data_IF_936418197423
#
_entry.id   IF_936418197423
#
_cell.length_a   1.000
_cell.length_b   1.000
_cell.length_c   1.000
_cell.angle_alpha   90.00
_cell.angle_beta   90.00
_cell.angle_gamma   90.00
#
_symmetry.space_group_name_H-M   'P 1'
#
loop_
_entity.id
_entity.type
_entity.pdbx_description
1 polymer ?
#
# COMPACT_ATOMS: atom_id res chain seq x y z
N UNK A 1 -9.71 24.75 3.99
CA UNK A 1 -8.28 24.67 2.62
C UNK A 1 -7.16 25.37 4.18
N UNK A 2 -6.13 24.31 4.63
CA UNK A 2 -5.30 24.40 5.21
C UNK A 2 -3.63 24.67 4.73
N UNK A 3 -2.97 25.63 5.17
CA UNK A 3 -1.54 25.41 4.09
C UNK A 3 -0.95 24.65 5.07
N UNK A 4 -0.62 23.55 3.96
CA UNK A 4 0.41 22.26 4.61
C UNK A 4 2.18 22.64 3.92
N UNK A 5 3.20 22.21 4.26
CA UNK A 5 3.90 21.47 3.72
C UNK A 5 4.30 20.27 3.44
N UNK A 6 5.19 19.16 2.82
CA UNK A 6 5.13 18.37 2.36
C UNK A 6 6.51 17.84 3.02
N UNK A 7 6.91 17.05 3.82
CA UNK A 7 8.07 16.67 4.57
C UNK A 7 8.50 15.29 4.48
N UNK A 8 9.43 15.08 3.92
CA UNK A 8 10.11 13.99 3.94
C UNK A 8 11.60 13.32 4.44
N UNK A 9 11.00 12.55 5.59
CA UNK A 9 12.38 12.22 6.81
C UNK A 9 13.90 11.08 5.91
N UNK A 10 13.05 10.31 4.68
CA UNK A 10 13.69 9.33 4.21
C UNK A 10 13.71 8.78 2.63
N UNK A 11 14.69 9.09 1.98
CA UNK A 11 15.00 8.84 0.56
C UNK A 11 13.93 8.43 -0.02
N UNK A 12 12.92 7.08 0.55
CA UNK A 12 12.23 6.67 -0.42
C UNK A 12 10.87 6.27 0.66
N UNK A 13 10.77 7.49 1.94
CA UNK A 13 9.40 7.71 2.14
C UNK A 13 8.04 7.96 2.37
N UNK A 14 7.27 7.90 3.01
CA UNK A 14 5.89 8.81 3.09
C UNK A 14 6.27 10.50 3.19
N UNK A 15 5.17 11.09 2.28
CA UNK A 15 5.90 12.45 2.52
C UNK A 15 4.90 13.00 3.49
N UNK A 16 4.77 13.27 4.59
CA UNK A 16 4.02 14.08 5.62
C UNK A 16 3.78 15.51 5.74
N UNK A 17 2.53 15.88 5.91
CA UNK A 17 2.04 16.94 5.94
C UNK A 17 2.53 17.84 7.66
N UNK A 18 2.83 19.09 7.51
CA UNK A 18 2.98 19.71 8.32
C UNK A 18 2.79 21.03 8.79
N UNK A 19 2.24 22.07 9.51
CA UNK A 19 1.84 23.08 9.36
C UNK A 19 3.11 23.94 9.77
N UNK A 20 3.05 25.01 8.16
CA UNK A 20 4.51 25.50 8.28
C UNK A 20 4.23 27.00 8.95
N UNK A 21 3.24 27.23 9.93
CA UNK A 21 3.40 28.39 10.27
C UNK A 21 3.29 29.45 9.75
N UNK A 22 3.88 30.54 10.46
CA UNK A 22 4.84 31.87 9.44
C UNK A 22 5.89 31.67 8.89
N UNK A 23 6.35 30.58 9.02
CA UNK A 23 8.08 29.99 8.41
C UNK A 23 8.05 30.41 6.91
N UNK A 24 9.23 31.56 6.64
CA UNK A 24 9.45 31.19 5.02
C UNK A 24 10.17 29.96 4.60
N UNK A 25 9.77 29.17 3.88
CA UNK A 25 11.01 27.49 3.48
C UNK A 25 11.26 27.65 2.11
N UNK A 26 12.77 27.74 1.75
CA UNK A 26 12.80 27.43 0.22
C UNK A 26 12.69 26.04 -0.01
N UNK A 27 12.38 25.94 -1.42
CA UNK A 27 12.60 24.39 -2.22
C UNK A 27 13.44 23.77 -2.33
N UNK A 28 12.74 22.59 -2.12
CA UNK A 28 14.39 21.22 -1.18
C UNK A 28 15.05 21.70 0.15
N UNK A 29 14.48 22.96 0.66
CA UNK A 29 15.33 23.36 2.00
C UNK A 29 15.02 22.02 3.23
N UNK A 30 15.71 22.11 4.13
CA UNK A 30 15.40 21.18 5.32
C UNK A 30 15.37 22.10 6.41
N UNK A 31 14.07 21.34 7.39
CA UNK A 31 13.24 21.53 8.09
C UNK A 31 13.73 20.56 9.53
N UNK A 32 13.23 21.21 10.82
CA UNK A 32 12.82 20.38 12.31
C UNK A 32 11.20 20.45 12.43
N UNK A 33 11.58 19.03 12.50
CA UNK A 33 9.85 19.39 12.90
C UNK A 33 9.61 18.42 14.03
N UNK A 34 8.70 18.21 14.67
CA UNK A 34 7.93 17.41 15.93
C UNK A 34 7.55 16.43 15.35
N UNK A 35 7.74 15.30 15.48
CA UNK A 35 6.71 14.03 14.92
C UNK A 35 6.47 13.76 16.25
N UNK A 36 5.66 12.51 16.45
CA UNK A 36 5.03 11.66 17.62
C UNK A 36 6.39 10.88 18.51
N UNK A 37 7.43 10.36 17.62
CA UNK A 37 8.72 10.16 18.26
C UNK A 37 9.81 10.76 18.63
N UNK A 38 9.41 12.31 18.27
CA UNK A 38 10.39 13.20 18.72
C UNK A 38 10.19 14.28 17.74
N UNK A 39 11.62 14.68 18.18
CA UNK A 39 12.84 16.07 17.00
C UNK A 39 13.24 15.14 15.60
N UNK A 40 12.80 15.92 14.94
CA UNK A 40 12.90 14.95 13.34
C UNK A 40 13.45 15.78 12.37
N UNK A 41 14.82 15.65 11.89
CA UNK A 41 15.49 16.08 10.12
C UNK A 41 14.56 15.95 9.68
N UNK A 42 13.85 16.93 8.67
CA UNK A 42 13.08 16.43 7.31
C UNK A 42 13.25 17.15 6.26
N UNK A 43 13.67 16.28 5.15
CA UNK A 43 13.34 17.44 3.82
C UNK A 43 12.13 18.04 2.94
N UNK A 44 11.96 18.79 2.67
CA UNK A 44 10.91 19.50 2.26
C UNK A 44 10.67 19.19 0.59
N UNK A 45 9.72 18.57 0.31
CA UNK A 45 9.58 17.85 -1.20
C UNK A 45 8.08 18.83 -1.67
N UNK A 46 7.05 19.29 -0.98
CA UNK A 46 5.98 19.98 -1.12
C UNK A 46 6.48 21.11 -0.64
N UNK A 47 6.42 22.17 -1.66
CA UNK A 47 6.65 23.64 -1.26
C UNK A 47 4.98 23.99 -0.67
N UNK A 48 5.16 25.36 0.01
CA UNK A 48 3.25 25.79 0.94
C UNK A 48 2.43 25.39 -0.21
N UNK A 49 1.62 24.91 0.40
CA UNK A 49 0.59 24.36 -0.79
C UNK A 49 -0.18 24.34 0.54
N UNK A 50 -1.79 25.22 -0.78
CA UNK A 50 -3.58 24.78 0.19
C UNK A 50 -3.78 23.38 -0.57
N UNK A 51 -4.42 22.64 0.46
CA UNK A 51 -4.83 21.70 0.30
C UNK A 51 -6.36 21.57 1.03
N UNK A 52 -7.28 20.90 0.74
CA UNK A 52 -8.34 20.53 1.40
C UNK A 52 -8.71 19.99 2.73
N UNK A 53 -8.70 20.13 3.61
CA UNK A 53 -9.32 19.81 5.24
C UNK A 53 -9.20 18.46 5.19
N UNK A 54 -10.10 17.57 3.96
CA UNK A 54 -10.40 16.20 3.61
C UNK A 54 -9.00 15.46 3.40
N UNK A 55 -7.96 16.00 3.06
CA UNK A 55 -7.19 15.74 2.24
C UNK A 55 -5.86 15.09 3.40
N UNK A 56 -5.94 15.76 4.81
CA UNK A 56 -4.85 16.10 5.98
C UNK A 56 -5.41 15.02 7.24
N UNK A 57 -4.83 14.45 7.59
CA UNK A 57 -4.93 13.87 9.20
C UNK A 57 -5.07 15.39 10.21
N UNK A 58 -5.98 15.71 10.56
CA UNK A 58 -5.31 16.65 11.73
C UNK A 58 -5.20 16.24 13.25
N UNK A 59 -4.63 16.58 14.23
CA UNK A 59 -4.36 17.98 14.08
C UNK A 59 -2.62 17.63 13.45
N UNK A 60 -2.63 18.73 12.65
CA UNK A 60 -1.13 18.81 11.88
C UNK A 60 -0.33 19.37 13.12
N UNK A 61 0.95 18.25 13.20
CA UNK A 61 1.87 19.00 13.77
C UNK A 61 2.52 20.47 13.16
N UNK A 62 3.26 21.29 13.77
CA UNK A 62 3.98 22.41 13.08
C UNK A 62 5.09 22.31 13.35
N UNK A 63 6.13 23.28 12.06
CA UNK A 63 7.75 23.35 11.65
C UNK A 63 8.09 24.04 13.09
N UNK A 64 8.96 23.41 13.30
CA UNK A 64 9.76 23.83 14.76
C UNK A 64 10.76 24.93 14.29
N UNK A 65 11.23 25.19 13.20
CA UNK A 65 12.08 26.07 12.24
C UNK A 65 12.88 25.07 11.11
N UNK A 66 13.68 26.26 10.11
CA UNK A 66 14.42 26.01 9.47
C UNK A 66 15.48 24.97 9.77
N UNK A 67 16.70 23.99 9.14
CA UNK A 67 17.46 23.72 9.85
C UNK A 67 18.52 24.46 9.37
N UNK A 68 19.44 24.16 10.14
CA UNK A 68 20.61 24.98 10.20
C UNK A 68 21.82 24.45 9.74
N UNK A 69 23.15 25.18 8.85
CA UNK A 69 24.33 23.98 8.35
C UNK A 69 25.04 23.21 9.46
N UNK A 70 24.79 23.78 10.72
CA UNK A 70 24.92 23.19 12.08
C UNK A 70 23.45 21.75 12.57
N UNK A 71 22.67 21.83 12.39
CA UNK A 71 21.87 20.57 11.92
C UNK A 71 21.66 19.51 10.65
N UNK A 72 22.47 19.88 9.84
CA UNK A 72 23.09 19.35 8.56
C UNK A 72 24.49 18.65 9.04
N UNK A 73 24.96 19.57 9.75
CA UNK A 73 26.28 18.01 10.26
C UNK A 73 26.08 17.59 11.46
N UNK A 74 25.00 18.06 12.13
CA UNK A 74 24.59 16.88 13.24
C UNK A 74 23.65 15.76 12.40
N UNK A 75 22.84 16.38 11.62
CA UNK A 75 22.48 14.68 10.93
C UNK A 75 23.22 13.70 10.49
N UNK A 76 24.44 14.25 9.65
CA UNK A 76 25.55 13.82 9.16
C UNK A 76 25.68 12.65 10.53
N UNK A 77 26.21 13.34 11.39
CA UNK A 77 27.14 12.60 12.59
C UNK A 77 26.13 11.69 13.28
N UNK A 78 24.63 11.80 13.39
CA UNK A 78 23.99 11.10 13.58
C UNK A 78 23.38 9.79 13.01
N UNK A 79 23.32 10.12 11.30
CA UNK A 79 23.77 8.85 10.34
C UNK A 79 25.06 8.01 10.57
N UNK A 80 26.56 8.65 10.69
CA UNK A 80 27.61 7.56 11.72
C UNK A 80 27.25 7.01 12.70
N UNK A 81 26.60 7.69 13.53
CA UNK A 81 25.93 6.64 14.69
C UNK A 81 25.11 5.31 14.69
N UNK A 82 24.66 5.71 13.64
CA UNK A 82 23.63 5.10 13.41
C UNK A 82 23.66 3.33 12.55
N UNK A 83 24.87 3.95 11.95
CA UNK A 83 26.00 2.93 11.17
C UNK A 83 26.58 1.84 12.48
N UNK A 84 27.72 2.78 13.51
CA UNK A 84 28.01 2.04 14.19
C UNK A 84 27.28 1.62 15.37
N UNK A 85 25.93 1.64 15.49
CA UNK A 85 25.11 1.38 16.55
C UNK A 85 24.61 0.07 16.01
N UNK A 86 24.15 0.34 14.71
CA UNK A 86 23.60 -1.09 14.07
C UNK A 86 24.67 -2.27 13.97
N UNK A 87 25.67 -2.13 13.52
CA UNK A 87 27.16 -3.32 13.98
C UNK A 87 27.30 -3.83 14.90
N UNK A 88 27.01 -2.97 16.63
CA UNK A 88 27.36 -3.03 17.74
C UNK A 88 25.87 -4.06 18.21
N UNK A 89 24.40 -3.66 17.52
CA UNK A 89 23.08 -4.84 17.67
C UNK A 89 23.44 -5.80 17.21
N UNK A 90 24.06 -5.90 16.64
CA UNK A 90 24.10 -7.18 15.15
C UNK A 90 25.23 -8.02 16.53
N UNK A 91 26.08 -7.37 16.85
CA UNK A 91 27.22 -8.28 17.81
C UNK A 91 26.72 -9.11 19.24
N UNK A 92 25.87 -7.99 19.81
CA UNK A 92 25.09 -7.94 21.21
C UNK A 92 23.85 -8.94 20.46
N UNK A 93 23.28 -8.98 19.58
CA UNK A 93 22.44 -9.69 19.35
C UNK A 93 22.72 -11.26 19.09
N UNK A 94 23.89 -11.29 18.65
CA UNK A 94 24.49 -12.67 18.33
C UNK A 94 25.29 -13.35 19.93
N UNK A 95 25.70 -12.36 20.61
CA UNK A 95 26.34 -12.48 22.14
C UNK A 95 25.14 -13.08 22.83
N UNK A 96 23.80 -12.78 22.70
CA UNK A 96 22.85 -13.25 23.38
C UNK A 96 22.05 -14.12 23.08
N UNK A 97 22.12 -14.62 21.79
CA UNK A 97 21.77 -15.82 21.16
C UNK A 97 20.10 -15.87 20.54
N UNK A 98 20.03 -14.03 20.68
CA UNK A 98 18.23 -14.04 20.40
C UNK A 98 17.67 -14.34 18.47
N UNK A 99 16.92 -15.12 18.71
CA UNK A 99 16.28 -15.33 17.50
C UNK A 99 15.40 -14.18 16.83
N UNK A 100 16.71 -13.65 16.23
CA UNK A 100 15.81 -12.20 15.92
C UNK A 100 16.56 -11.38 14.40
N UNK A 101 16.08 -10.99 13.10
CA UNK A 101 16.72 -10.19 12.80
C UNK A 101 16.74 -9.09 12.69
N UNK A 102 18.14 -8.04 12.81
CA UNK A 102 17.93 -6.78 13.00
C UNK A 102 17.53 -5.88 11.36
N UNK A 103 17.18 -5.01 11.11
CA UNK A 103 16.86 -4.95 9.88
C UNK A 103 17.01 -3.25 9.78
N UNK A 104 17.24 -2.32 10.53
CA UNK A 104 17.55 -0.91 10.77
C UNK A 104 17.31 -0.34 12.11
N UNK A 105 18.59 0.61 11.98
CA UNK A 105 18.55 1.42 13.66
C UNK A 105 18.60 3.17 12.88
N UNK A 106 17.55 3.82 14.05
CA UNK A 106 17.57 4.99 13.79
C UNK A 106 17.68 6.02 15.42
N UNK A 107 18.42 7.30 15.04
CA UNK A 107 18.41 7.84 16.61
C UNK A 107 17.86 9.28 15.81
N UNK A 108 16.88 9.69 17.28
CA UNK A 108 16.25 10.79 16.66
C UNK A 108 17.38 11.88 16.90
N UNK A 109 16.73 13.11 16.30
CA UNK A 109 17.56 14.43 16.17
C UNK A 109 17.94 14.52 17.10
N UNK A 110 16.93 14.90 18.29
CA UNK A 110 18.02 15.33 19.63
C UNK A 110 19.25 14.20 20.55
N UNK A 111 19.21 12.94 19.79
CA UNK A 111 20.11 11.80 20.25
C UNK A 111 19.52 11.34 21.47
N UNK A 112 18.08 11.36 21.64
CA UNK A 112 17.33 11.11 22.97
C UNK A 112 17.04 10.07 23.52
N UNK A 113 16.66 9.63 22.11
CA UNK A 113 16.77 7.63 21.67
C UNK A 113 16.86 7.25 20.75
N UNK A 114 17.39 6.01 20.62
CA UNK A 114 17.73 5.18 19.63
C UNK A 114 16.77 3.99 19.65
N UNK A 115 16.40 3.55 18.20
CA UNK A 115 15.22 2.58 17.63
C UNK A 115 15.96 1.79 16.55
N UNK A 116 15.55 0.42 17.83
CA UNK A 116 16.05 -0.76 16.87
C UNK A 116 15.11 -1.36 16.14
N UNK A 117 15.01 -1.13 14.52
CA UNK A 117 14.08 -1.99 14.04
C UNK A 117 14.55 -3.82 13.60
N UNK A 118 13.33 -4.57 14.26
CA UNK A 118 13.97 -5.94 13.49
C UNK A 118 12.52 -6.80 13.36
N UNK A 119 12.69 -7.85 13.08
CA UNK A 119 11.71 -8.68 12.48
C UNK A 119 12.28 -10.08 13.42
N UNK A 120 10.92 -10.69 13.46
CA UNK A 120 11.37 -11.87 14.47
C UNK A 120 9.82 -13.20 14.02
N UNK A 121 10.07 -14.16 14.47
CA UNK A 121 8.52 -15.09 13.75
C UNK A 121 7.81 -15.57 15.17
N UNK A 122 8.52 -15.27 16.53
CA UNK A 122 8.11 -15.35 17.73
C UNK A 122 8.18 -14.21 19.16
N UNK A 123 7.78 -14.70 19.75
CA UNK A 123 7.85 -13.26 21.10
C UNK A 123 9.18 -13.89 21.75
N UNK A 124 9.94 -12.87 21.54
CA UNK A 124 11.58 -12.72 22.05
C UNK A 124 11.39 -12.14 23.54
N UNK A 125 12.46 -12.44 24.68
CA UNK A 125 13.27 -11.70 25.61
C UNK A 125 14.14 -11.31 25.49
N UNK A 126 14.14 -9.68 25.06
CA UNK A 126 14.97 -9.17 24.89
C UNK A 126 16.46 -8.15 26.17
N UNK A 127 15.35 -8.45 27.13
CA UNK A 127 15.46 -7.21 28.46
C UNK A 127 17.15 -7.46 28.87
N UNK A 128 17.78 -8.58 28.51
CA UNK A 128 19.12 -8.21 28.75
C UNK A 128 20.12 -7.04 27.80
N UNK A 129 19.63 -7.78 26.64
CA UNK A 129 20.10 -6.74 25.28
C UNK A 129 19.70 -5.17 25.36
N UNK A 130 18.55 -5.00 25.70
CA UNK A 130 18.31 -3.91 26.19
C UNK A 130 19.22 -2.80 27.21
N UNK A 131 19.82 -4.48 28.42
CA UNK A 131 20.48 -3.00 29.00
C UNK A 131 21.79 -3.10 28.37
N UNK A 132 22.46 -3.84 28.19
CA UNK A 132 23.57 -3.77 27.16
C UNK A 132 23.61 -2.91 25.99
N UNK A 133 22.79 -2.01 25.25
CA UNK A 133 22.86 -1.53 24.66
C UNK A 133 22.22 0.03 25.42
N UNK A 134 21.54 -0.27 26.45
CA UNK A 134 21.83 1.07 27.34
C UNK A 134 22.91 1.76 27.88
N UNK A 135 24.02 0.75 28.21
CA UNK A 135 24.77 0.84 28.80
C UNK A 135 26.00 1.25 28.16
N UNK A 136 26.02 0.65 26.85
CA UNK A 136 26.81 1.56 25.77
C UNK A 136 26.82 2.40 25.44
N UNK A 137 25.71 2.98 24.82
CA UNK A 137 25.21 3.92 24.55
C UNK A 137 24.88 5.19 24.99
N UNK A 138 24.53 5.03 26.61
CA UNK A 138 24.37 6.03 27.53
C UNK A 138 23.06 6.97 26.64
N UNK A 139 22.03 5.84 25.90
CA UNK A 139 20.41 6.59 25.80
C UNK A 139 19.60 5.74 25.62
N UNK A 140 18.50 6.29 25.53
CA UNK A 140 17.59 5.63 25.79
C UNK A 140 16.90 4.93 24.57
N UNK A 141 17.13 3.75 24.54
CA UNK A 141 16.60 2.23 23.34
C UNK A 141 15.18 1.71 23.73
N UNK A 142 14.90 1.80 22.18
CA UNK A 142 13.29 1.46 21.76
C UNK A 142 13.76 0.14 21.13
N UNK A 143 13.27 -0.72 20.99
CA UNK A 143 13.20 -2.29 20.02
C UNK A 143 11.62 -2.05 19.52
N UNK A 144 11.86 -2.16 18.29
CA UNK A 144 10.20 -1.81 17.87
C UNK A 144 10.31 -3.36 16.31
N UNK A 145 9.25 -4.29 16.74
CA UNK A 145 9.35 -5.22 16.29
C UNK A 145 8.08 -4.82 14.78
N UNK A 146 8.82 -5.20 13.62
CA UNK A 146 7.88 -4.77 12.43
C UNK A 146 7.83 -6.04 11.48
N UNK A 147 6.81 -6.16 10.82
CA UNK A 147 6.22 -7.09 9.74
C UNK A 147 7.22 -7.49 8.73
N UNK A 148 7.32 -8.71 8.42
CA UNK A 148 7.93 -9.13 6.86
C UNK A 148 7.74 -8.30 6.08
N UNK A 149 6.55 -7.52 5.92
CA UNK A 149 6.10 -6.73 4.80
C UNK A 149 6.91 -4.94 5.13
N UNK A 150 6.96 -4.47 5.80
CA UNK A 150 7.64 -3.69 6.61
C UNK A 150 9.26 -3.42 6.02
N UNK A 151 9.74 -4.99 6.36
CA UNK A 151 10.92 -5.07 6.35
C UNK A 151 11.13 -4.79 4.72
N UNK A 152 10.37 -5.76 3.89
CA UNK A 152 10.88 -5.63 2.44
C UNK A 152 10.56 -4.37 2.21
N UNK A 153 9.52 -3.28 2.50
CA UNK A 153 9.27 -2.16 2.50
C UNK A 153 10.56 -1.01 2.48
N UNK A 154 11.57 -1.61 3.82
CA UNK A 154 12.95 -0.91 4.08
C UNK A 154 14.03 -1.27 2.90
N UNK A 155 13.90 -2.71 2.81
CA UNK A 155 14.89 -3.10 1.88
C UNK A 155 14.51 -2.46 0.26
N UNK A 156 13.81 -2.53 0.45
CA UNK A 156 13.20 -2.30 -1.20
C UNK A 156 13.00 -3.38 -2.32
N UNK A 157 13.50 -3.16 -3.67
CA UNK A 157 13.26 -4.21 -4.30
C UNK A 157 12.54 -4.17 -5.78
N UNK A 158 12.43 -5.40 -6.61
CA UNK A 158 11.71 -5.80 -7.97
C UNK A 158 10.69 -6.99 -7.28
N UNK A 159 9.24 -6.12 -7.90
CA UNK A 159 8.80 -7.10 -8.08
C UNK A 159 8.34 -7.96 -9.26
N UNK A 160 7.48 -9.14 -9.49
CA UNK A 160 7.56 -10.21 -10.21
C UNK A 160 6.90 -9.33 -11.72
N UNK A 161 6.06 -8.36 -11.55
CA UNK A 161 6.03 -7.41 -12.41
C UNK A 161 7.34 -6.25 -13.00
N UNK A 162 8.32 -6.66 -12.69
CA UNK A 162 9.49 -6.05 -13.24
C UNK A 162 9.98 -4.77 -12.44
N UNK A 163 9.48 -3.98 -11.82
CA UNK A 163 9.03 -2.98 -11.64
C UNK A 163 9.53 -2.77 -10.01
N UNK A 164 10.04 -1.51 -9.28
CA UNK A 164 9.99 -1.06 -7.82
C UNK A 164 8.86 -1.72 -6.99
N UNK A 165 9.28 -2.03 -5.89
CA UNK A 165 8.08 -2.74 -4.69
C UNK A 165 6.90 -1.33 -4.47
N UNK A 166 6.05 -1.95 -5.24
CA UNK A 166 4.54 -0.90 -4.53
C UNK A 166 4.35 -0.18 -3.22
N UNK A 167 4.81 -1.29 -2.46
CA UNK A 167 5.13 -0.57 -0.59
C UNK A 167 6.16 0.02 -0.88
N UNK A 168 7.65 0.03 -1.23
CA UNK A 168 8.31 1.17 -1.14
C UNK A 168 7.82 2.76 -1.97
N UNK A 169 7.11 2.37 -3.08
CA UNK A 169 6.86 3.48 -3.47
C UNK A 169 5.50 4.88 -3.45
N UNK A 170 4.55 4.15 -3.76
CA UNK A 170 3.05 4.32 -3.25
C UNK A 170 2.14 3.89 -2.50
N UNK A 171 2.04 2.84 -2.50
CA UNK A 171 1.21 1.92 -1.61
C UNK A 171 1.99 2.37 -0.17
N UNK A 172 1.43 3.30 0.09
CA UNK A 172 2.19 2.94 1.87
C UNK A 172 0.98 2.59 3.10
N UNK A 173 -0.12 2.10 2.56
CA UNK A 173 -0.97 1.88 3.29
C UNK A 173 -1.98 0.57 3.02
N UNK A 174 -1.86 -0.65 3.69
CA UNK A 174 -2.49 -1.38 3.37
C UNK A 174 -3.38 -2.44 3.90
N UNK A 175 -4.54 -2.40 2.97
CA UNK A 175 -5.75 -3.02 2.94
C UNK A 175 -5.42 -4.49 3.12
N UNK A 176 -6.45 -5.34 4.04
CA UNK A 176 -6.62 -6.73 3.86
C UNK A 176 -7.05 -7.31 2.43
N UNK A 177 -6.10 -8.34 1.99
CA UNK A 177 -5.71 -8.90 1.21
C UNK A 177 -6.67 -10.39 1.14
N UNK A 178 -7.50 -11.02 0.00
CA UNK A 178 -8.34 -11.96 0.14
C UNK A 178 -7.70 -12.88 -1.05
N UNK A 179 -7.58 -13.95 -0.74
CA UNK A 179 -7.45 -15.00 -2.24
C UNK A 179 -8.95 -15.06 -3.07
N UNK A 180 -10.21 -14.56 -2.60
CA UNK A 180 -11.53 -14.17 -3.17
C UNK A 180 -10.64 -13.26 -4.71
N UNK A 181 -10.13 -12.18 -4.40
CA UNK A 181 -9.38 -11.29 -4.97
C UNK A 181 -8.61 -11.65 -6.12
N UNK A 182 -8.25 -12.48 -5.74
CA UNK A 182 -6.58 -13.72 -7.09
C UNK A 182 -8.01 -14.07 -7.77
N UNK A 183 -9.07 -14.76 -7.40
CA UNK A 183 -9.87 -15.56 -7.95
C UNK A 183 -10.68 -14.74 -9.20
N UNK A 184 -11.06 -13.27 -8.84
CA UNK A 184 -11.66 -12.48 -9.62
C UNK A 184 -11.31 -12.02 -11.16
N UNK A 185 -9.48 -11.85 -10.37
CA UNK A 185 -8.80 -11.12 -11.23
C UNK A 185 -7.86 -12.16 -12.14
N UNK A 186 -8.83 -13.55 -11.79
CA UNK A 186 -8.49 -14.68 -13.12
C UNK A 186 -7.21 -15.09 -12.47
N UNK A 187 -6.20 -15.08 -11.57
CA UNK A 187 -4.79 -15.10 -11.72
C UNK A 187 -4.85 -16.82 -10.91
N UNK A 188 -3.39 -17.52 -11.12
CA UNK A 188 -3.41 -18.82 -10.84
C UNK A 188 -3.03 -18.64 -9.32
N UNK A 189 -4.12 -19.90 -8.38
CA UNK A 189 -3.92 -19.78 -6.99
C UNK A 189 -2.72 -20.59 -6.59
N UNK A 190 -1.46 -20.57 -7.29
CA UNK A 190 -0.49 -20.96 -6.62
C UNK A 190 0.23 -19.87 -5.98
N UNK A 191 0.55 -20.33 -4.77
CA UNK A 191 0.94 -19.01 -3.97
C UNK A 191 2.22 -18.17 -4.54
N UNK A 192 3.19 -18.65 -5.38
CA UNK A 192 4.69 -18.52 -5.97
C UNK A 192 3.76 -16.85 -6.94
N UNK A 193 2.70 -17.28 -7.57
CA UNK A 193 2.19 -16.30 -8.29
C UNK A 193 0.81 -15.31 -7.51
N UNK A 194 0.92 -15.62 -6.46
CA UNK A 194 -0.37 -14.42 -5.69
C UNK A 194 0.48 -13.49 -4.97
N UNK A 195 1.80 -14.27 -4.16
CA UNK A 195 2.14 -13.86 -2.94
C UNK A 195 3.66 -13.23 -3.35
N UNK A 196 3.32 -11.61 -2.72
CA UNK A 196 4.34 -10.45 -2.95
C UNK A 196 5.98 -11.20 -2.63
N UNK A 197 6.91 -10.97 -3.01
CA UNK A 197 8.63 -10.63 -2.24
C UNK A 197 8.47 -10.64 -0.54
N UNK A 198 7.21 -10.18 -0.06
CA UNK A 198 7.35 -10.32 1.50
C UNK A 198 6.93 -11.78 2.03
N UNK A 199 6.17 -12.64 1.30
CA UNK A 199 6.06 -14.07 1.49
C UNK A 199 4.53 -13.86 1.39
N UNK A 200 3.97 -13.07 1.67
CA UNK A 200 2.07 -11.97 1.99
C UNK A 200 1.66 -12.39 0.50
N UNK A 201 0.16 -12.40 0.47
CA UNK A 201 -0.56 -12.05 -0.88
C UNK A 201 0.11 -10.63 -1.19
N UNK A 202 -0.02 -10.53 -2.48
CA UNK A 202 0.43 -9.20 -3.15
C UNK A 202 -0.62 -8.08 -3.03
N UNK A 203 -0.11 -7.07 -2.29
CA UNK A 203 -1.01 -5.87 -2.18
C UNK A 203 -1.76 -4.99 -3.76
N UNK A 204 -1.07 -5.49 -4.45
CA UNK A 204 -1.39 -5.34 -5.70
C UNK A 204 -3.17 -5.82 -6.14
N UNK A 205 -3.40 -6.98 -5.65
CA UNK A 205 -4.77 -7.73 -5.94
C UNK A 205 -6.04 -6.52 -5.36
N UNK A 206 -5.89 -6.15 -3.93
CA UNK A 206 -7.10 -5.06 -3.42
C UNK A 206 -6.80 -3.77 -4.49
N UNK A 207 -5.65 -3.44 -4.98
CA UNK A 207 -5.53 -2.04 -5.38
C UNK A 207 -5.95 -1.78 -6.77
N UNK A 208 -6.29 -3.21 -7.61
CA UNK A 208 -6.69 -3.38 -8.94
C UNK A 208 -8.35 -3.95 -8.34
N UNK A 209 -8.77 -4.13 -7.62
CA UNK A 209 -9.73 -4.94 -7.24
C UNK A 209 -11.12 -3.95 -7.68
N UNK A 210 -11.34 -2.97 -7.20
CA UNK A 210 -12.49 -2.22 -7.74
C UNK A 210 -12.60 -2.07 -9.10
N UNK A 211 -11.06 -1.94 -9.80
CA UNK A 211 -11.39 -1.84 -11.69
C UNK A 211 -12.10 -2.84 -12.50
N UNK A 212 -11.38 -4.05 -11.22
CA UNK A 212 -11.62 -5.95 -12.09
C UNK A 212 -13.35 -5.82 -11.76
N UNK A 213 -13.71 -5.75 -10.22
CA UNK A 213 -15.22 -5.70 -10.28
C UNK A 213 -16.38 -5.12 -11.19
N UNK A 214 -15.70 -3.30 -11.30
CA UNK A 214 -16.38 -2.52 -12.50
C UNK A 214 -16.29 -3.48 -13.85
N UNK A 215 -15.09 -3.97 -14.34
CA UNK A 215 -15.20 -4.67 -15.82
C UNK A 215 -15.56 -6.06 -15.56
N UNK A 216 -15.78 -7.19 -14.47
CA UNK A 216 -16.38 -7.99 -14.24
C UNK A 216 -17.94 -8.22 -14.71
N UNK A 217 -18.68 -6.82 -14.02
CA UNK A 217 -19.94 -6.63 -13.90
C UNK A 217 -20.51 -6.59 -15.68
N UNK A 218 -19.67 -6.26 -16.30
CA UNK A 218 -20.13 -5.48 -17.81
C UNK A 218 -19.37 -7.01 -18.87
N UNK A 219 -19.20 -7.98 -18.13
CA UNK A 219 -18.86 -9.18 -19.37
C UNK A 219 -19.84 -10.69 -18.48
N UNK A 220 -19.63 -11.53 -19.43
CA UNK A 220 -20.72 -12.79 -19.47
C UNK A 220 -19.66 -13.43 -18.75
N UNK A 221 -20.66 -14.34 -18.18
CA UNK A 221 -19.95 -15.71 -17.34
C UNK A 221 -19.58 -16.20 -18.28
N UNK A 222 -18.24 -17.32 -17.83
CA UNK A 222 -17.97 -18.67 -18.57
C UNK A 222 -18.97 -19.50 -18.74
N UNK A 223 -18.92 -20.22 -19.82
CA UNK A 223 -20.10 -21.03 -20.49
C UNK A 223 -21.66 -20.50 -20.75
N UNK A 224 -22.05 -19.38 -20.58
CA UNK A 224 -22.97 -18.06 -21.01
C UNK A 224 -23.44 -18.08 -23.02
N UNK A 225 -24.64 -18.39 -23.38
CA UNK A 225 -24.54 -18.29 -24.60
C UNK A 225 -24.67 -16.95 -24.91
N UNK A 226 -24.07 -16.69 -26.08
CA UNK A 226 -23.69 -14.91 -26.92
C UNK A 226 -23.97 -14.32 -27.68
N UNK A 227 -25.03 -14.16 -28.46
CA UNK A 227 -25.21 -13.46 -29.99
C UNK A 227 -23.80 -12.40 -30.57
N UNK A 228 -23.16 -13.15 -31.66
CA UNK A 228 -22.08 -12.69 -32.06
C UNK A 228 -22.86 -12.17 -32.98
N UNK A 229 -21.90 -11.46 -34.20
CA UNK A 229 -22.16 -11.61 -35.52
C UNK A 229 -21.94 -12.93 -36.49
N UNK A 230 -21.17 -14.15 -36.02
CA UNK A 230 -20.85 -15.00 -36.63
C UNK A 230 -21.98 -15.93 -36.50
N UNK A 231 -23.21 -15.68 -35.02
CA UNK A 231 -24.22 -16.37 -35.08
C UNK A 231 -24.04 -17.06 -33.60
N UNK A 232 -25.03 -17.70 -32.67
CA UNK A 232 -24.92 -18.16 -31.73
C UNK A 232 -23.92 -19.15 -30.90
N UNK A 233 -22.49 -17.98 -29.81
CA UNK A 233 -21.86 -18.82 -29.04
C UNK A 233 -21.70 -19.09 -27.96
N UNK A 234 -20.87 -20.14 -27.10
CA UNK A 234 -20.92 -20.21 -25.90
C UNK A 234 -19.29 -19.62 -25.57
N UNK A 235 -19.46 -18.75 -24.67
CA UNK A 235 -17.97 -18.40 -23.85
C UNK A 235 -17.41 -19.39 -23.52
N UNK A 236 -15.73 -19.34 -23.50
CA UNK A 236 -14.97 -20.35 -23.30
C UNK A 236 -13.91 -19.73 -21.85
N UNK A 237 -13.91 -18.81 -22.51
CA UNK A 237 -12.84 -17.32 -21.38
C UNK A 237 -13.10 -16.20 -21.52
N UNK A 238 -12.78 -15.36 -21.04
CA UNK A 238 -12.88 -13.74 -21.21
C UNK A 238 -11.84 -13.02 -20.34
N UNK A 239 -11.06 -12.55 -21.24
CA UNK A 239 -10.19 -11.29 -20.80
C UNK A 239 -10.68 -10.20 -20.66
N UNK A 240 -10.79 -10.11 -19.27
CA UNK A 240 -11.32 -8.85 -18.06
C UNK A 240 -10.24 -7.36 -18.68
N UNK A 241 -9.38 -7.26 -18.46
CA UNK A 241 -8.77 -6.33 -19.06
C UNK A 241 -8.85 -5.42 -20.08
N UNK A 242 -8.83 -6.64 -21.26
CA UNK A 242 -9.17 -5.98 -22.73
C UNK A 242 -10.33 -5.98 -23.18
N UNK A 243 -11.39 -6.58 -22.33
CA UNK A 243 -12.99 -6.97 -22.43
C UNK A 243 -13.07 -7.45 -23.89
N UNK A 244 -12.38 -8.48 -24.13
CA UNK A 244 -12.21 -9.80 -25.18
C UNK A 244 -13.07 -11.00 -24.56
N UNK A 245 -13.92 -11.52 -25.25
CA UNK A 245 -14.36 -12.64 -24.67
C UNK A 245 -14.16 -13.63 -26.54
N UNK A 246 -13.56 -14.75 -25.39
CA UNK A 246 -13.32 -15.77 -26.71
C UNK A 246 -14.43 -16.93 -26.91
N UNK A 247 -14.89 -17.28 -27.60
CA UNK A 247 -16.06 -17.83 -27.81
C UNK A 247 -15.89 -18.65 -28.96
N UNK A 248 -16.85 -20.55 -28.54
CA UNK A 248 -17.15 -21.28 -29.93
C UNK A 248 -18.11 -20.84 -30.35
N UNK A 249 -17.86 -20.62 -31.51
CA UNK A 249 -19.41 -20.04 -32.51
C UNK A 249 -19.82 -21.43 -33.72
N UNK A 250 -21.02 -21.45 -33.51
CA UNK A 250 -21.48 -22.58 -34.37
C UNK A 250 -21.96 -21.84 -35.93
N UNK A 251 -21.61 -22.18 -37.02
CA UNK A 251 -22.07 -21.29 -38.24
C UNK A 251 -23.37 -22.30 -38.20
N UNK A 252 -24.48 -21.31 -39.18
CA UNK A 252 -25.88 -22.01 -39.49
C UNK A 252 -25.35 -23.68 -40.28
N UNK A 253 -24.05 -22.86 -41.26
CA UNK A 253 -24.16 -23.90 -42.51
C UNK A 253 -23.14 -25.17 -42.55
N UNK A 254 -22.40 -24.88 -41.58
CA UNK A 254 -21.36 -26.04 -41.05
C UNK A 254 -21.04 -26.31 -39.96
N UNK A 255 -21.22 -27.58 -39.67
CA UNK A 255 -20.93 -28.61 -38.11
C UNK A 255 -20.09 -28.03 -37.52
N UNK A 256 -18.70 -27.42 -37.95
CA UNK A 256 -17.08 -27.12 -37.98
C UNK A 256 -17.63 -25.76 -36.45
N UNK A 257 -17.11 -26.29 -35.40
CA UNK A 257 -16.88 -25.02 -34.03
C UNK A 257 -15.72 -24.40 -34.52
N UNK A 258 -15.69 -22.51 -34.69
CA UNK A 258 -15.05 -22.15 -34.60
C UNK A 258 -14.60 -21.21 -33.58
N UNK A 259 -13.66 -21.69 -33.47
CA UNK A 259 -13.17 -20.70 -32.33
C UNK A 259 -12.66 -19.14 -32.10
N UNK A 260 -13.33 -18.14 -32.03
CA UNK A 260 -13.21 -16.41 -32.37
C UNK A 260 -12.69 -15.82 -31.63
N UNK A 261 -12.32 -14.88 -31.28
CA UNK A 261 -12.50 -13.42 -29.95
C UNK A 261 -13.25 -12.28 -30.84
N UNK A 262 -13.86 -11.90 -29.65
CA UNK A 262 -14.96 -10.57 -29.97
C UNK A 262 -14.87 -9.84 -29.14
N UNK A 263 -14.74 -8.50 -29.52
CA UNK A 263 -15.12 -7.07 -28.35
C UNK A 263 -16.20 -7.23 -27.76
N UNK A 264 -16.50 -6.77 -26.40
CA UNK A 264 -17.63 -6.46 -25.58
C UNK A 264 -18.29 -5.94 -26.40
N UNK A 265 -18.08 -4.82 -27.40
CA UNK A 265 -19.17 -4.56 -28.10
C UNK A 265 -19.83 -4.85 -29.59
N UNK A 266 -19.02 -6.09 -29.70
CA UNK A 266 -20.08 -7.01 -30.87
C UNK A 266 -21.01 -8.21 -30.39
N UNK A 267 -20.79 -7.87 -29.09
CA UNK A 267 -21.74 -9.43 -28.80
C UNK A 267 -23.11 -8.55 -27.76
N UNK A 268 -23.54 -9.65 -27.46
CA UNK A 268 -25.37 -9.16 -27.00
C UNK A 268 -24.81 -10.75 -26.08
N UNK A 269 -25.34 -10.64 -24.67
CA UNK A 269 -26.01 -11.90 -23.86
C UNK A 269 -27.25 -12.02 -24.00
N UNK A 270 -27.56 -13.55 -24.64
CA UNK A 270 -28.51 -14.42 -25.13
C UNK A 270 -28.97 -14.24 -23.04
N UNK A 271 -30.09 -13.65 -22.89
CA UNK A 271 -30.51 -14.42 -21.47
C UNK A 271 -31.18 -15.41 -21.41
N UNK A 272 -30.58 -16.63 -21.02
CA UNK A 272 -30.68 -17.97 -20.42
C UNK A 272 -31.65 -18.11 -19.46
N UNK A 273 -33.08 -18.30 -20.03
CA UNK A 273 -34.57 -18.88 -19.07
C UNK A 273 -33.90 -20.09 -18.28
N UNK A 274 -32.83 -20.23 -17.21
CA UNK A 274 -32.90 -20.77 -16.07
C UNK A 274 -32.73 -20.21 -14.80
N UNK A 275 -33.80 -20.55 -14.25
CA UNK A 275 -34.20 -19.73 -12.45
C UNK A 275 -32.56 -20.55 -11.80
N UNK A 276 -32.08 -19.62 -11.02
CA UNK A 276 -32.45 -19.37 -9.34
C UNK A 276 -32.04 -17.77 -8.96
N UNK A 277 -33.21 -17.28 -8.86
CA UNK A 277 -32.85 -15.77 -8.28
C UNK A 277 -32.63 -16.15 -6.62
N UNK A 278 -31.17 -15.55 -6.64
CA UNK A 278 -30.95 -15.05 -4.63
C UNK A 278 -31.89 -13.92 -5.23
N UNK A 279 -33.01 -13.87 -3.81
CA UNK A 279 -33.80 -12.36 -3.63
C UNK A 279 -33.29 -11.06 -3.74
N UNK A 280 -34.07 -10.48 -5.08
CA UNK A 280 -33.72 -9.03 -5.15
C UNK A 280 -35.28 -8.55 -4.90
N UNK A 281 -35.62 -8.42 -3.89
CA UNK A 281 -36.49 -7.69 -3.48
C UNK A 281 -36.04 -7.06 -2.01
N UNK A 282 -36.10 -5.54 -1.98
CA UNK A 282 -35.68 -5.08 -0.50
C UNK A 282 -34.55 -4.57 -0.61
N UNK A 283 -33.13 -4.41 -1.29
CA UNK A 283 -31.66 -3.62 -1.24
C UNK A 283 -31.69 -2.86 -1.70
N UNK A 284 -32.16 -2.81 -3.02
CA UNK A 284 -31.98 -1.49 -3.89
C UNK A 284 -32.78 0.33 -3.53
N UNK A 285 -34.05 0.10 -3.12
CA UNK A 285 -34.51 0.90 -2.67
C UNK A 285 -34.38 1.55 -1.56
N UNK A 286 -33.36 0.76 -0.48
CA UNK A 286 -32.94 1.34 0.60
C UNK A 286 -31.63 1.91 0.48
N UNK A 287 -30.83 1.25 -1.00
CA UNK A 287 -29.77 1.59 -0.49
C UNK A 287 -29.75 3.61 -1.39
N UNK A 288 -30.46 3.57 -2.34
CA UNK A 288 -30.99 5.03 -2.68
C UNK A 288 -31.29 5.76 -1.40
N UNK A 289 -32.24 5.39 -0.65
CA UNK A 289 -32.52 5.98 0.45
C UNK A 289 -31.26 6.30 1.46
N UNK A 290 -30.21 5.66 1.57
CA UNK A 290 -29.53 5.69 2.56
C UNK A 290 -28.07 6.36 1.52
N UNK A 291 -27.76 6.80 0.73
CA UNK A 291 -26.95 7.26 -0.15
C UNK A 291 -27.81 9.19 0.31
N UNK A 292 -28.93 8.71 0.05
CA UNK A 292 -29.83 10.87 -0.43
C UNK A 292 -29.43 10.73 0.79
N UNK A 293 -29.48 10.46 2.13
CA UNK A 293 -29.85 10.72 3.61
C UNK A 293 -27.86 10.67 3.91
N UNK A 294 -27.46 10.01 3.21
CA UNK A 294 -25.96 10.34 3.88
C UNK A 294 -25.64 11.86 3.16
N UNK A 295 -25.82 12.03 1.64
CA UNK A 295 -25.86 13.45 1.56
C UNK A 295 -26.31 14.42 2.24
N UNK A 296 -27.67 14.54 2.72
CA UNK A 296 -28.16 15.41 3.48
C UNK A 296 -27.96 15.46 4.55
N UNK A 297 -27.47 14.81 5.47
CA UNK A 297 -26.63 14.81 6.87
C UNK A 297 -24.95 16.13 6.88
N UNK A 298 -24.65 15.33 5.79
CA UNK A 298 -23.23 16.34 5.33
C UNK A 298 -23.46 17.39 4.85
N UNK A 299 -24.71 18.11 4.76
CA UNK A 299 -24.98 19.65 4.51
C UNK A 299 -25.58 20.43 5.41
N UNK A 300 -25.82 19.87 6.61
CA UNK A 300 -26.05 20.75 8.18
C UNK A 300 -25.10 20.00 9.58
N UNK A 301 -23.92 19.66 9.01
CA UNK A 301 -23.04 20.07 9.99
C UNK A 301 -21.66 20.66 9.56
#
# INVERSE_FOLDING_TARGET
>A
MVTVIGVRFKKAGKIYYFDPDEIEIQEEGAVIVETARGIEYGQVIIPKKQVDDSEVIQPLKKVIRVATEEDDLQNKINKQKEQEAFVIGLEKIKEHQLDMKLIDVEITFDNNKILFYFTSDGRIDFRELVKDLAAIFKTRIELRQIGVRDETKMMGGLGICGKSLCCSSFLTEFQPVSIKMAKEQNLSLNPTKISGVCGRLMCCLKYEEETYEYLNENLPHVGSKIQTPDGIGEVLSVNVLRQLVRAAVRKKDQDDTEVKVYALDEIRIVPTRDKTEPNKDNVVDTKIETIENIFEEQKEE
#
